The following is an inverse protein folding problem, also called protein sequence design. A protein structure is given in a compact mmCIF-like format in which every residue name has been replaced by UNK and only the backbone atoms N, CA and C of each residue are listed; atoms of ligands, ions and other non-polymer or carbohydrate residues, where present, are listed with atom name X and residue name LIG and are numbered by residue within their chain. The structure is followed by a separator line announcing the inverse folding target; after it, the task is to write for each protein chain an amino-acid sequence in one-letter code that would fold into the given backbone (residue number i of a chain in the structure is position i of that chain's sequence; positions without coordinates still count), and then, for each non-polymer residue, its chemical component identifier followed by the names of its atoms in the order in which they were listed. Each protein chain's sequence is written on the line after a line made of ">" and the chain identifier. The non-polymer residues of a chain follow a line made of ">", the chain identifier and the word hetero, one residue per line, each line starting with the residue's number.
data_IF_035658161434
#
_entry.id   IF_035658161434
#
_cell.length_a   1.000
_cell.length_b   1.000
_cell.length_c   1.000
_cell.angle_alpha   90.00
_cell.angle_beta   90.00
_cell.angle_gamma   90.00
#
_symmetry.space_group_name_H-M   'P 1'
#
loop_
_entity.id
_entity.type
_entity.pdbx_description
1 polymer ?
#
# COMPACT_ATOMS: atom_id res chain seq x y z
N UNK A 1 21.63 23.71 4.66
CA UNK A 1 20.31 23.20 5.09
C UNK A 1 20.16 21.95 4.89
N UNK A 2 20.32 21.20 6.63
CA UNK A 2 20.55 19.37 5.68
C UNK A 2 18.36 19.02 5.59
N UNK A 3 19.37 18.08 4.12
CA UNK A 3 17.97 17.57 3.94
C UNK A 3 17.42 16.44 4.45
N UNK A 4 16.51 16.66 5.94
CA UNK A 4 16.20 15.20 6.65
C UNK A 4 15.45 14.22 5.60
N UNK A 5 16.36 13.26 5.08
CA UNK A 5 16.34 12.13 4.88
C UNK A 5 15.14 11.46 5.49
N UNK A 6 14.04 11.74 4.39
CA UNK A 6 12.43 11.12 4.38
C UNK A 6 12.81 9.89 4.45
N UNK A 7 12.12 9.34 5.70
CA UNK A 7 11.83 7.44 6.41
C UNK A 7 10.61 7.06 5.97
N UNK A 8 11.31 6.54 4.54
CA UNK A 8 10.66 6.34 3.31
C UNK A 8 10.14 4.64 3.94
N UNK A 9 9.22 3.93 4.70
CA UNK A 9 9.09 2.59 5.10
C UNK A 9 7.95 2.27 3.79
N UNK A 10 8.14 1.47 3.75
CA UNK A 10 7.04 0.28 2.81
C UNK A 10 7.12 -1.44 3.29
N UNK A 11 6.06 -1.83 2.32
CA UNK A 11 5.69 -3.50 2.73
C UNK A 11 6.39 -4.27 1.60
N UNK A 12 6.66 -5.48 1.67
CA UNK A 12 7.58 -5.86 0.48
C UNK A 12 6.84 -7.84 0.71
N UNK A 13 6.68 -8.34 -0.25
CA UNK A 13 6.78 -9.91 -0.35
C UNK A 13 7.69 -10.96 -1.01
N UNK A 14 7.72 -11.66 -0.46
CA UNK A 14 8.87 -12.36 -0.99
C UNK A 14 7.49 -13.44 -1.43
N UNK A 15 8.28 -13.68 -2.88
CA UNK A 15 7.08 -14.49 -3.65
C UNK A 15 7.64 -16.03 -3.77
N UNK A 16 8.73 -16.82 -3.04
CA UNK A 16 8.66 -18.02 -2.64
C UNK A 16 8.36 -18.50 -1.62
N UNK A 17 8.14 -17.29 -0.34
CA UNK A 17 7.13 -17.95 0.76
C UNK A 17 5.52 -17.47 0.87
N UNK A 18 5.28 -17.06 -0.54
CA UNK A 18 3.80 -16.61 -0.46
C UNK A 18 2.79 -18.29 -1.08
N UNK A 19 2.00 -18.49 -0.46
CA UNK A 19 0.94 -19.31 -0.63
C UNK A 19 -0.26 -19.06 -1.48
N UNK A 20 -0.29 -17.74 -1.60
CA UNK A 20 -1.48 -17.39 -2.22
C UNK A 20 -2.69 -17.21 -1.59
N UNK A 21 -2.90 -17.39 -0.17
CA UNK A 21 -3.86 -17.72 0.95
C UNK A 21 -4.80 -16.64 0.95
N UNK A 22 -4.41 -14.94 0.43
CA UNK A 22 -5.26 -14.04 0.88
C UNK A 22 -6.01 -13.38 1.86
N UNK A 23 -5.10 -14.44 2.98
CA UNK A 23 -5.16 -13.68 4.25
C UNK A 23 -4.92 -12.14 4.64
N UNK A 24 -4.02 -11.53 4.15
CA UNK A 24 -3.61 -10.32 3.80
C UNK A 24 -4.23 -9.65 3.42
N UNK A 25 -5.33 -9.85 2.14
CA UNK A 25 -6.16 -9.12 1.89
C UNK A 25 -7.19 -9.22 2.73
N UNK A 26 -8.26 -10.08 3.21
CA UNK A 26 -8.84 -10.23 4.41
C UNK A 26 -8.68 -9.26 5.59
N UNK A 27 -7.57 -9.39 6.22
CA UNK A 27 -6.97 -8.71 7.22
C UNK A 27 -7.20 -6.98 7.11
N UNK A 28 -6.68 -6.45 5.85
CA UNK A 28 -6.13 -5.46 5.48
C UNK A 28 -7.87 -4.67 5.29
N UNK A 29 -8.55 -5.41 4.86
CA UNK A 29 -10.21 -4.95 4.65
C UNK A 29 -10.55 -4.54 6.07
N UNK A 30 -10.89 -5.55 7.04
CA UNK A 30 -11.00 -5.92 8.48
C UNK A 30 -10.66 -4.82 8.96
N UNK A 31 -9.22 -4.53 8.86
CA UNK A 31 -8.58 -3.07 9.52
C UNK A 31 -9.15 -2.06 8.97
N UNK A 32 -9.21 -1.70 8.14
CA UNK A 32 -9.45 -0.40 7.32
C UNK A 32 -11.26 -0.33 7.66
N UNK A 33 -12.04 -1.28 7.55
CA UNK A 33 -13.66 -0.95 8.30
C UNK A 33 -13.48 -0.90 9.55
N UNK A 34 -12.86 -1.08 10.38
CA UNK A 34 -12.90 -0.70 11.81
C UNK A 34 -12.50 0.48 12.32
N UNK A 35 -11.88 1.23 11.21
CA UNK A 35 -11.69 2.51 11.27
C UNK A 35 -12.43 3.84 10.48
N UNK A 36 -14.12 2.63 9.76
CA UNK A 36 -14.84 3.57 8.85
C UNK A 36 -14.25 4.06 7.67
N UNK A 37 -13.04 3.17 6.78
CA UNK A 37 -12.22 3.54 5.65
C UNK A 37 -13.04 2.19 4.61
N UNK A 38 -13.01 2.56 3.50
CA UNK A 38 -13.81 1.65 2.65
C UNK A 38 -13.30 0.05 2.80
N UNK A 39 -14.23 -0.78 2.45
CA UNK A 39 -13.63 -2.24 2.63
C UNK A 39 -12.49 -2.85 2.14
N UNK A 40 -12.56 -2.11 0.81
CA UNK A 40 -11.21 -2.93 -0.17
C UNK A 40 -10.02 -2.89 0.56
N UNK A 41 -9.84 -4.03 0.44
CA UNK A 41 -8.18 -4.48 0.18
C UNK A 41 -7.24 -3.41 -0.45
N UNK A 42 -5.87 -3.21 0.07
CA UNK A 42 -5.46 -2.05 -0.63
C UNK A 42 -4.31 -2.91 -0.79
N UNK A 43 -4.05 -3.74 -0.67
CA UNK A 43 -3.17 -4.79 -1.73
C UNK A 43 -3.64 -5.68 -2.78
N UNK A 44 -3.37 -6.57 -3.28
CA UNK A 44 -4.09 -7.70 -4.25
C UNK A 44 -2.91 -8.99 -4.64
N UNK A 45 -3.21 -10.07 -4.49
CA UNK A 45 -2.35 -11.21 -4.76
C UNK A 45 -2.93 -11.64 -5.97
N UNK A 46 -1.46 -11.69 -6.58
CA UNK A 46 -1.48 -11.96 -7.98
C UNK A 46 -0.90 -13.15 -8.29
N UNK A 47 -1.41 -13.55 -9.04
CA UNK A 47 -0.59 -15.62 -9.47
C UNK A 47 -0.21 -15.78 -10.74
N UNK A 48 0.53 -16.05 -11.06
CA UNK A 48 1.16 -16.84 -12.37
C UNK A 48 1.43 -18.12 -12.13
N UNK A 49 1.47 -18.71 -13.12
CA UNK A 49 1.81 -20.44 -13.31
C UNK A 49 2.76 -20.68 -12.34
N UNK A 50 3.88 -20.37 -12.06
CA UNK A 50 4.72 -20.64 -10.65
C UNK A 50 4.36 -19.95 -9.00
N UNK A 51 4.52 -18.93 -9.28
CA UNK A 51 4.60 -18.08 -8.15
C UNK A 51 3.21 -17.55 -7.93
N UNK A 52 3.11 -17.11 -6.47
CA UNK A 52 1.99 -15.73 -6.01
C UNK A 52 2.86 -14.88 -5.19
N UNK A 53 2.11 -13.91 -5.01
CA UNK A 53 2.57 -12.50 -4.05
C UNK A 53 1.57 -11.22 -4.33
N UNK A 54 1.32 -10.85 -3.30
CA UNK A 54 0.53 -9.35 -2.72
C UNK A 54 1.43 -8.17 -3.63
N UNK A 55 0.69 -7.65 -4.31
CA UNK A 55 1.11 -6.51 -5.26
C UNK A 55 0.59 -5.20 -4.38
N UNK A 56 1.34 -4.62 -4.00
CA UNK A 56 1.07 -3.35 -3.04
C UNK A 56 1.97 -1.95 -3.28
N UNK A 57 1.47 -0.66 -2.19
CA UNK A 57 2.25 0.21 -2.42
C UNK A 57 3.46 0.48 -2.20
N UNK A 58 4.33 1.17 -2.93
CA UNK A 58 5.42 1.15 -2.58
C UNK A 58 6.39 1.80 -1.85
N UNK A 59 5.21 3.12 -1.58
CA UNK A 59 5.36 4.40 -1.28
C UNK A 59 6.58 5.52 -1.62
N UNK A 60 6.44 5.76 -2.70
CA UNK A 60 7.27 5.92 -3.69
C UNK A 60 7.66 7.78 -3.23
N UNK A 61 9.11 7.76 -3.47
CA UNK A 61 9.26 9.56 -2.06
C UNK A 61 8.61 10.53 -3.07
N UNK A 62 8.92 10.17 -4.55
CA UNK A 62 7.99 11.72 -5.46
C UNK A 62 7.19 11.01 -6.11
N UNK A 63 6.27 10.18 -5.30
CA UNK A 63 4.51 9.78 -5.46
C UNK A 63 3.87 10.45 -6.66
N UNK A 64 4.18 9.97 -7.90
CA UNK A 64 3.24 10.10 -8.94
C UNK A 64 1.78 10.20 -8.89
N UNK A 65 1.30 9.91 -8.18
CA UNK A 65 0.06 9.23 -7.96
C UNK A 65 -0.73 10.79 -6.99
N UNK A 66 0.08 11.02 -6.15
CA UNK A 66 -0.10 12.65 -4.99
C UNK A 66 0.44 13.57 -6.65
N UNK A 67 1.55 14.15 -7.31
CA UNK A 67 1.45 14.95 -8.22
C UNK A 67 0.06 15.33 -9.51
N UNK A 68 -0.24 13.61 -9.59
CA UNK A 68 -1.52 14.04 -10.44
C UNK A 68 -2.78 13.99 -9.88
N UNK A 69 -3.31 14.15 -8.64
CA UNK A 69 -4.04 14.63 -7.64
C UNK A 69 -4.72 15.52 -7.96
N UNK A 70 -5.80 15.87 -9.00
CA UNK A 70 -6.40 17.53 -9.11
C UNK A 70 -6.80 18.46 -7.34
N UNK A 71 -7.00 17.50 -6.65
CA UNK A 71 -7.68 17.63 -5.86
C UNK A 71 -6.99 17.55 -4.41
N UNK A 72 -5.64 17.06 -4.57
CA UNK A 72 -4.62 17.19 -2.95
C UNK A 72 -5.15 15.76 -2.80
N UNK A 73 -5.86 14.45 -2.87
CA UNK A 73 -6.51 13.64 -1.80
C UNK A 73 -5.26 12.87 -1.53
N UNK A 74 -4.24 12.89 -2.17
CA UNK A 74 -3.11 11.77 -1.98
C UNK A 74 -2.09 12.71 -1.61
N UNK A 75 -1.53 12.06 -0.04
CA UNK A 75 -0.39 13.37 0.17
C UNK A 75 0.41 12.13 1.27
N UNK A 76 1.63 12.99 1.51
CA UNK A 76 2.51 12.25 2.71
C UNK A 76 1.89 12.47 3.90
N UNK A 77 1.64 11.18 4.78
CA UNK A 77 1.47 11.86 5.87
C UNK A 77 2.12 10.47 7.07
N UNK A 78 2.48 10.66 8.11
CA UNK A 78 3.06 9.45 9.09
C UNK A 78 3.83 8.67 8.60
N UNK A 79 4.74 8.91 7.61
CA UNK A 79 5.79 8.14 6.65
C UNK A 79 5.30 7.53 5.67
N UNK A 80 4.03 7.63 5.46
CA UNK A 80 3.26 6.85 4.33
C UNK A 80 2.46 7.81 3.36
N UNK A 81 2.52 7.40 1.88
CA UNK A 81 1.46 8.33 1.52
C UNK A 81 0.22 7.75 1.53
N UNK A 82 -0.46 8.36 2.17
CA UNK A 82 -1.44 8.65 2.45
C UNK A 82 -3.11 8.65 1.32
N UNK A 83 -3.99 8.26 1.44
CA UNK A 83 -5.18 9.02 0.77
C UNK A 83 -6.15 9.13 1.62
N UNK A 84 -6.83 11.02 1.37
CA UNK A 84 -7.78 11.29 1.77
C UNK A 84 -8.83 10.97 0.99
N UNK A 85 -10.08 9.62 1.18
CA UNK A 85 -10.76 9.32 0.30
C UNK A 85 -12.04 10.38 0.79
N UNK A 86 -12.75 10.89 1.52
CA UNK A 86 -13.55 12.11 1.38
C UNK A 86 -12.91 12.99 0.10
N UNK A 87 -11.90 13.35 0.46
CA UNK A 87 -11.41 14.45 -0.60
C UNK A 87 -11.48 13.96 -2.34
N UNK A 88 -11.20 12.82 -2.56
CA UNK A 88 -11.28 11.66 -3.53
C UNK A 88 -12.63 12.06 -4.63
N UNK A 89 -12.28 12.23 -5.86
CA UNK A 89 -13.39 12.82 -6.76
C UNK A 89 -13.77 11.80 -7.82
N UNK A 90 -13.03 10.35 -7.79
CA UNK A 90 -12.77 9.54 -8.38
C UNK A 90 -12.18 9.52 -9.79
N UNK A 91 -11.26 10.62 -10.21
CA UNK A 91 -11.29 10.95 -11.31
C UNK A 91 -10.24 10.10 -12.17
N UNK A 92 -9.78 9.25 -11.14
CA UNK A 92 -8.72 8.01 -11.72
C UNK A 92 -7.49 8.19 -11.80
N UNK A 93 -6.97 9.38 -12.25
CA UNK A 93 -5.37 9.86 -12.92
C UNK A 93 -4.80 8.75 -11.80
N UNK A 94 -4.46 8.95 -10.41
CA UNK A 94 -3.56 8.39 -9.54
C UNK A 94 -3.28 7.07 -10.15
N UNK A 95 -4.17 6.21 -10.80
CA UNK A 95 -4.37 4.55 -11.03
C UNK A 95 -3.16 4.40 -12.33
N UNK A 96 -3.22 5.62 -13.20
CA UNK A 96 -2.80 5.80 -14.86
C UNK A 96 -1.64 6.18 -13.87
N UNK A 97 -1.55 6.84 -13.29
CA UNK A 97 0.22 7.16 -13.21
C UNK A 97 0.74 6.03 -12.15
N UNK A 98 0.34 5.44 -11.71
CA UNK A 98 1.21 4.14 -10.74
C UNK A 98 1.29 3.51 -11.31
N UNK A 99 3.29 3.10 -11.73
CA UNK A 99 3.86 2.47 -12.27
C UNK A 99 3.83 0.91 -11.97
N UNK A 100 3.20 0.73 -10.95
CA UNK A 100 2.87 -0.40 -10.26
C UNK A 100 1.59 -0.88 -10.54
N UNK A 101 0.38 -0.73 -10.71
CA UNK A 101 -1.09 -0.74 -10.49
C UNK A 101 -0.96 -0.70 -9.31
N UNK A 102 -0.49 -0.86 -7.93
CA UNK A 102 -0.80 -0.83 -6.86
C UNK A 102 -2.34 0.46 -6.38
N UNK A 103 -2.46 0.66 -6.95
CA UNK A 103 -4.39 1.82 -6.89
C UNK A 103 -5.10 0.99 -7.94
N UNK A 104 -6.48 0.31 -6.79
CA UNK A 104 -7.56 0.18 -7.06
C UNK A 104 -8.65 1.13 -6.70
N UNK A 105 -9.51 0.65 -7.70
CA UNK A 105 -11.06 1.47 -7.23
C UNK A 105 -12.15 0.93 -6.88
N UNK A 106 -12.88 1.27 -5.52
CA UNK A 106 -13.80 0.80 -5.39
C UNK A 106 -14.74 1.56 -4.15
N UNK A 107 -16.35 0.97 -4.40
CA UNK A 107 -17.13 1.90 -3.64
C UNK A 107 -17.40 0.58 -2.63
N UNK A 108 -17.71 1.05 -0.92
CA UNK A 108 -18.35 0.38 -0.59
C UNK A 108 -18.99 1.45 0.37
N UNK A 109 -20.89 1.00 0.70
CA UNK A 109 -20.93 1.67 2.43
C UNK A 109 -20.51 1.60 3.00
N UNK A 110 -20.60 2.97 3.39
CA UNK A 110 -19.60 3.35 4.97
C UNK A 110 -20.26 2.20 6.17
N UNK A 111 -19.25 1.91 6.71
CA UNK A 111 -20.05 1.07 7.80
C UNK A 111 -21.15 1.93 8.49
N UNK A 112 -22.23 1.52 9.22
CA UNK A 112 -22.57 2.29 10.17
C UNK A 112 -22.50 2.56 11.11
N UNK A 113 -22.19 3.84 11.39
CA UNK A 113 -20.89 4.53 12.63
C UNK A 113 -22.04 4.08 13.96
N UNK A 114 -21.54 3.56 14.87
CA UNK A 114 -21.69 2.63 16.08
C UNK A 114 -22.68 3.33 17.16
N UNK A 115 -23.98 3.39 16.86
CA UNK A 115 -25.15 4.47 17.86
C UNK A 115 -24.94 5.35 18.61
N UNK A 116 -23.70 5.58 19.02
CA UNK A 116 -23.15 6.79 19.92
C UNK A 116 -22.85 8.12 19.33
N UNK A 117 -22.93 8.26 18.06
CA UNK A 117 -23.45 9.86 17.43
C UNK A 117 -24.93 9.86 16.96
N UNK A 118 -25.21 10.76 17.43
CA UNK A 118 -26.96 11.35 17.10
C UNK A 118 -26.53 12.05 15.71
N UNK A 119 -26.14 11.26 14.71
CA UNK A 119 -26.52 11.79 13.33
C UNK A 119 -28.08 11.42 12.96
N UNK A 120 -28.88 12.30 12.45
CA UNK A 120 -30.48 12.12 12.54
C UNK A 120 -30.42 10.82 11.29
N UNK A 121 -31.40 9.89 11.59
CA UNK A 121 -31.51 8.96 10.92
C UNK A 121 -31.16 8.96 8.88
N UNK A 122 -30.41 8.58 8.45
CA UNK A 122 -30.00 8.32 7.48
C UNK A 122 -31.60 8.60 6.46
N UNK A 123 -31.92 9.03 5.60
CA UNK A 123 -33.03 8.34 5.21
C UNK A 123 -32.88 7.67 4.00
N UNK A 124 -33.58 6.57 3.90
CA UNK A 124 -33.75 5.50 3.65
C UNK A 124 -33.22 5.66 1.63
N UNK A 125 -32.27 4.88 1.31
CA UNK A 125 -31.74 5.12 -0.05
C UNK A 125 -32.35 5.23 -0.70
N UNK A 126 -32.96 6.09 -1.94
CA UNK A 126 -33.64 6.07 -2.75
C UNK A 126 -33.53 4.40 -3.62
N UNK A 127 -34.88 4.30 -3.50
CA UNK A 127 -34.79 2.79 -4.38
C UNK A 127 -34.26 3.20 -6.12
N UNK A 128 -33.32 2.64 -6.38
CA UNK A 128 -33.00 2.58 -7.88
C UNK A 128 -34.30 2.77 -8.89
N UNK A 129 -34.30 3.87 -10.06
CA UNK A 129 -35.25 3.34 -10.85
C UNK A 129 -35.20 2.19 -11.51
N UNK A 130 -35.88 1.30 -11.66
CA UNK A 130 -36.16 0.25 -12.52
C UNK A 130 -35.77 0.44 -13.57
N UNK A 131 -35.34 1.61 -14.36
CA UNK A 131 -34.69 1.09 -16.06
C UNK A 131 -33.54 2.58 -16.12
N UNK A 132 -32.91 2.16 -15.85
CA UNK A 132 -31.77 2.73 -16.28
C UNK A 132 -30.59 1.61 -17.03
N UNK A 133 -30.37 2.70 -18.20
CA UNK A 133 -28.89 2.22 -19.19
C UNK A 133 -27.86 1.26 -18.22
N UNK A 134 -27.51 0.36 -18.30
CA UNK A 134 -26.39 -0.35 -17.89
C UNK A 134 -25.46 0.69 -18.13
N UNK A 135 -24.94 1.54 -18.68
CA UNK A 135 -24.01 2.67 -18.64
C UNK A 135 -24.53 3.46 -17.38
N UNK A 136 -25.67 3.67 -16.88
CA UNK A 136 -25.70 4.63 -15.95
C UNK A 136 -26.55 4.00 -14.42
N UNK A 137 -25.32 2.94 -14.80
CA UNK A 137 -26.41 1.96 -13.56
C UNK A 137 -25.13 1.64 -12.39
N UNK A 138 -25.35 3.05 -11.86
CA UNK A 138 -24.51 3.69 -10.66
C UNK A 138 -25.18 2.80 -9.70
N UNK A 139 -25.06 2.77 -8.30
CA UNK A 139 -25.85 2.43 -7.34
C UNK A 139 -25.56 3.49 -6.23
N UNK A 140 -26.96 4.70 -6.76
CA UNK A 140 -27.37 5.89 -5.39
C UNK A 140 -26.34 5.99 -4.30
N UNK A 141 -25.31 6.79 -4.01
CA UNK A 141 -24.78 6.97 -2.54
C UNK A 141 -23.46 6.25 -1.82
N UNK A 142 -22.72 5.11 -3.14
CA UNK A 142 -21.87 4.55 -3.22
C UNK A 142 -20.80 4.83 -4.29
N UNK A 143 -19.76 5.81 -3.70
CA UNK A 143 -18.54 6.58 -4.89
C UNK A 143 -17.79 5.57 -4.92
N UNK A 144 -17.00 5.26 -5.57
CA UNK A 144 -15.93 4.57 -6.77
C UNK A 144 -14.94 5.60 -6.09
N UNK A 145 -13.44 5.53 -5.07
CA UNK A 145 -12.79 5.65 -4.58
C UNK A 145 -11.69 5.16 -4.37
N UNK A 146 -10.44 6.40 -4.94
CA UNK A 146 -8.88 5.61 -5.28
C UNK A 146 -9.11 4.63 -4.03
N UNK A 147 -8.25 3.63 -4.09
CA UNK A 147 -7.57 2.39 -3.06
C UNK A 147 -6.66 2.31 -3.02
N UNK A 148 -5.53 2.31 -1.80
CA UNK A 148 -4.22 1.96 -1.85
C UNK A 148 -3.70 2.05 -0.74
N UNK A 149 -2.51 1.42 -0.30
CA UNK A 149 -1.58 0.68 1.05
C UNK A 149 -1.10 2.25 1.22
N UNK A 150 -1.95 2.73 2.47
CA UNK A 150 -1.21 3.62 3.74
C UNK A 150 -0.43 3.61 4.83
N UNK A 151 -0.20 2.00 4.33
CA UNK A 151 0.75 1.29 5.89
C UNK A 151 0.09 0.88 7.14
N UNK A 152 -1.60 1.22 6.90
CA UNK A 152 -2.25 1.44 8.48
C UNK A 152 -1.81 2.18 9.36
N UNK A 153 -1.37 3.50 8.93
CA UNK A 153 -0.85 4.90 9.34
C UNK A 153 -1.32 5.19 10.88
N UNK A 154 -3.10 4.98 10.53
CA UNK A 154 -4.06 5.23 11.52
C UNK A 154 -4.12 3.88 12.64
N UNK A 155 -3.11 2.68 12.56
CA UNK A 155 -3.22 1.51 13.53
C UNK A 155 -2.43 2.10 14.18
N UNK A 156 -1.52 2.39 15.56
CA UNK A 156 -0.97 1.99 16.54
C UNK A 156 0.05 0.90 16.21
N UNK A 157 -0.81 -0.28 15.81
CA UNK A 157 -0.18 -1.60 15.52
C UNK A 157 0.89 -1.51 14.30
N UNK A 158 0.50 -1.08 13.56
CA UNK A 158 0.85 -1.01 12.32
C UNK A 158 0.45 -1.82 10.97
N UNK A 159 1.47 -2.16 9.87
CA UNK A 159 0.57 -3.18 8.78
C UNK A 159 -0.35 -4.39 9.63
N UNK A 160 -1.59 -4.42 9.41
CA UNK A 160 -2.07 -6.04 9.49
C UNK A 160 -1.74 -6.71 8.49
N UNK A 161 -1.63 -6.91 7.24
CA UNK A 161 -1.25 -7.69 6.87
C UNK A 161 0.23 -8.45 6.77
N UNK A 162 0.93 -7.69 7.63
CA UNK A 162 2.01 -8.13 8.03
C UNK A 162 2.03 -9.37 9.23
N UNK A 163 1.39 -8.54 10.36
CA UNK A 163 0.92 -9.73 10.82
C UNK A 163 -0.13 -11.37 10.98
N UNK A 164 -0.68 -10.76 10.00
CA UNK A 164 -1.90 -11.90 9.61
C UNK A 164 -1.04 -12.71 8.69
N UNK A 165 0.12 -12.93 8.47
CA UNK A 165 0.80 -13.44 6.85
C UNK A 165 1.30 -15.01 7.66
N UNK A 166 0.60 -15.80 8.00
CA UNK A 166 0.82 -17.39 8.06
C UNK A 166 2.61 -17.92 7.92
N UNK A 167 2.86 -17.72 6.60
CA UNK A 167 4.07 -18.18 6.20
C UNK A 167 5.31 -16.97 6.26
N UNK A 168 4.95 -15.80 7.15
CA UNK A 168 5.81 -14.39 7.03
C UNK A 168 6.23 -13.84 5.53
N UNK A 169 5.66 -14.35 4.70
CA UNK A 169 6.13 -13.52 3.36
C UNK A 169 6.15 -12.24 3.35
N UNK A 170 5.20 -11.72 4.02
CA UNK A 170 5.06 -10.04 4.32
C UNK A 170 6.30 -9.51 5.01
N UNK A 171 6.89 -8.45 4.42
CA UNK A 171 8.02 -7.75 5.67
C UNK A 171 7.61 -6.18 5.79
N UNK A 172 7.61 -5.52 6.53
CA UNK A 172 7.50 -3.60 6.83
C UNK A 172 9.42 -3.50 6.67
N UNK A 173 9.30 -3.07 5.50
CA UNK A 173 11.00 -2.36 5.50
C UNK A 173 10.83 -0.86 5.99
N UNK A 174 11.83 -0.99 6.74
CA UNK A 174 12.35 0.39 7.70
C UNK A 174 13.42 0.69 6.86
N UNK A 175 13.52 1.99 7.32
CA UNK A 175 14.97 2.53 6.54
C UNK A 175 16.11 1.86 7.22
N UNK A 176 16.62 1.56 8.74
CA UNK A 176 17.23 1.11 9.75
C UNK A 176 17.56 -0.51 9.03
N UNK A 177 16.32 -1.31 9.26
CA UNK A 177 16.50 -2.90 7.90
C UNK A 177 17.01 -2.61 6.35
N UNK A 178 16.73 -1.46 6.10
CA UNK A 178 17.33 -1.50 4.47
C UNK A 178 18.86 -1.19 4.78
N UNK A 179 19.29 -0.45 5.70
CA UNK A 179 20.68 -0.14 5.80
C UNK A 179 21.41 -1.42 6.08
N UNK A 180 20.50 -1.94 7.30
CA UNK A 180 21.49 -3.22 7.78
C UNK A 180 21.20 -4.30 6.93
N UNK A 181 20.33 -4.72 5.83
CA UNK A 181 20.47 -5.79 4.69
C UNK A 181 21.56 -4.97 4.01
N UNK A 182 21.46 -3.96 3.31
CA UNK A 182 23.13 -3.52 2.56
C UNK A 182 24.23 -3.67 3.32
N UNK A 183 24.25 -3.59 4.81
CA UNK A 183 25.69 -3.72 5.11
C UNK A 183 25.76 -5.24 4.97
N UNK A 184 25.16 -5.79 5.48
CA UNK A 184 25.35 -7.59 5.50
C UNK A 184 25.46 -7.65 3.63
N UNK A 185 24.92 -7.92 2.96
CA UNK A 185 25.10 -7.80 1.21
C UNK A 185 26.67 -7.07 1.24
N UNK A 186 27.38 -6.08 1.58
CA UNK A 186 28.68 -5.72 1.33
C UNK A 186 29.63 -6.70 2.22
N UNK A 187 29.08 -7.10 3.45
CA UNK A 187 30.17 -7.92 4.25
C UNK A 187 30.46 -8.96 3.24
N UNK A 188 29.07 -10.13 2.77
CA UNK A 188 29.34 -10.98 2.27
C UNK A 188 29.47 -11.11 1.06
N UNK A 189 29.74 -9.66 0.39
CA UNK A 189 30.74 -9.74 -1.03
C UNK A 189 31.89 -9.69 -0.77
N UNK A 190 32.41 -9.08 0.18
CA UNK A 190 33.90 -8.86 0.64
C UNK A 190 34.55 -10.23 0.69
N UNK A 191 33.62 -11.28 1.64
CA UNK A 191 34.14 -12.52 1.87
C UNK A 191 34.12 -13.28 0.48
N UNK A 192 33.56 -13.18 -0.43
CA UNK A 192 33.70 -13.64 -1.53
C UNK A 192 34.88 -13.44 -2.15
N UNK A 193 36.03 -12.98 -1.77
CA UNK A 193 37.41 -12.86 -2.32
C UNK A 193 37.76 -14.33 -2.86
N UNK A 194 38.33 -14.93 -3.89
CA UNK A 194 38.60 -16.28 -4.21
C UNK A 194 40.34 -16.14 -3.40
N UNK A 195 40.01 -17.21 -3.13
CA UNK A 195 42.15 -17.05 -2.57
C UNK A 195 42.85 -17.62 -4.09
N UNK A 196 43.44 -16.65 -3.52
CA UNK A 196 44.63 -16.47 -5.05
C UNK A 196 44.46 -14.89 -5.85
N UNK A 197 43.43 -14.21 -5.85
CA UNK A 197 43.99 -13.12 -6.28
C UNK A 197 44.30 -12.00 -4.99
N UNK A 198 45.53 -11.74 -5.20
CA UNK A 198 46.00 -10.60 -4.49
C UNK A 198 46.00 -9.49 -4.92
N UNK A 199 45.63 -8.22 -4.65
CA UNK A 199 45.76 -6.90 -4.90
C UNK A 199 47.10 -6.61 -5.71
N UNK A 200 47.37 -6.61 -6.87
CA UNK A 200 49.09 -6.01 -7.01
C UNK A 200 48.85 -4.56 -5.89
N UNK A 201 50.24 -5.05 -5.49
CA UNK A 201 51.13 -4.00 -4.66
C UNK A 201 51.50 -2.55 -5.27
N UNK A 202 50.91 -1.95 -4.20
CA UNK A 202 50.47 -0.67 -4.68
C UNK A 202 51.89 -0.13 -4.43
N UNK A 203 52.74 0.03 -5.87
CA UNK A 203 54.24 0.32 -5.55
C UNK A 203 54.17 1.84 -5.34
N UNK A 204 55.03 2.14 -4.51
CA UNK A 204 55.22 3.48 -3.65
C UNK A 204 55.48 4.51 -4.64
N UNK A 205 54.17 5.61 -4.99
CA UNK A 205 54.78 6.86 -5.04
C UNK A 205 55.61 7.51 -4.43
N UNK A 206 56.87 7.50 -4.62
CA UNK A 206 57.75 8.49 -4.08
C UNK A 206 56.96 10.30 -4.42
#
# INVERSE_FOLDING_TARGET
>A
MSRMASVNQYVIADPRSCIGCNTCMVSCSQEHQRYGLQSAPRLQVVRNRLDSAPVMCHQCEDAPCAQVCPVNAIKRENNAIALNESLCISCKLCGIACPFGAITFAGSLPQAIPHNCHTPKALPAPRAPRAVSPMLDCVPGIRAVAVKCDLCSFSPDGPACVKTCPTQAITLVTPDLQHAVSQQKRLNAMAVFPDGITAPDREGGK
#
